data_IF_550208857860
#
_entry.id   IF_550208857860
#
_cell.length_a   1.000
_cell.length_b   1.000
_cell.length_c   1.000
_cell.angle_alpha   90.00
_cell.angle_beta   90.00
_cell.angle_gamma   90.00
#
_symmetry.space_group_name_H-M   'P 1'
#
loop_
_entity.id
_entity.type
_entity.pdbx_description
1 polymer ?
#
# COMPACT_ATOMS: atom_id res chain seq x y z
N UNK A 1 -8.26 6.82 21.97
CA UNK A 1 -8.37 5.75 22.09
C UNK A 1 -9.34 5.55 20.29
N UNK A 2 -8.74 4.93 20.00
CA UNK A 2 -9.30 4.47 18.40
C UNK A 2 -10.72 3.94 18.61
N UNK A 3 -11.44 4.55 17.56
CA UNK A 3 -13.05 3.61 17.36
C UNK A 3 -13.29 2.77 16.55
N UNK A 4 -14.27 2.48 16.39
CA UNK A 4 -14.44 1.36 15.41
C UNK A 4 -14.95 2.27 14.01
N UNK A 5 -15.41 2.96 14.24
CA UNK A 5 -15.29 3.94 12.53
C UNK A 5 -14.07 4.19 12.15
N UNK A 6 -12.90 4.32 12.86
CA UNK A 6 -11.89 4.96 12.30
C UNK A 6 -11.03 3.10 12.31
N UNK A 7 -11.31 2.40 12.60
CA UNK A 7 -11.20 1.02 12.27
C UNK A 7 -11.75 1.08 10.50
N UNK A 8 -12.86 1.15 9.90
CA UNK A 8 -13.48 0.85 9.17
C UNK A 8 -13.26 1.84 7.93
N UNK A 9 -12.78 3.44 8.46
CA UNK A 9 -12.50 4.17 7.10
C UNK A 9 -10.96 3.93 7.23
N UNK A 10 -10.25 3.37 7.56
CA UNK A 10 -8.40 2.83 7.74
C UNK A 10 -8.88 1.73 6.77
N UNK A 11 -9.86 0.39 7.31
CA UNK A 11 -9.94 -0.58 6.30
C UNK A 11 -10.29 -0.36 4.64
N UNK A 12 -11.20 0.66 4.94
CA UNK A 12 -11.50 1.16 3.02
C UNK A 12 -10.64 1.46 2.42
N UNK A 13 -9.30 2.53 2.87
CA UNK A 13 -8.38 2.94 2.79
C UNK A 13 -7.92 1.79 1.91
N UNK A 14 -7.02 0.86 3.03
CA UNK A 14 -6.64 -0.22 2.73
C UNK A 14 -7.11 -1.09 1.71
N UNK A 15 -8.41 -1.39 1.18
CA UNK A 15 -9.01 -2.16 0.64
C UNK A 15 -9.60 -3.43 1.27
N UNK A 16 -9.47 -3.50 2.29
CA UNK A 16 -10.05 -4.62 3.62
C UNK A 16 -10.81 -4.59 3.88
N UNK A 17 -12.01 -6.18 3.48
CA UNK A 17 -13.15 -6.32 4.45
C UNK A 17 -12.41 -6.87 5.66
N UNK A 18 -13.76 -6.14 6.30
CA UNK A 18 -13.37 -6.71 7.82
C UNK A 18 -14.86 -6.98 8.79
N UNK A 19 -14.76 -8.00 9.38
CA UNK A 19 -16.33 -8.49 10.08
C UNK A 19 -16.22 -7.43 11.88
N UNK A 20 -17.21 -6.96 12.04
CA UNK A 20 -17.79 -6.42 13.24
C UNK A 20 -16.93 -6.86 14.41
N UNK A 21 -16.20 -8.29 14.46
CA UNK A 21 -15.76 -8.65 15.78
C UNK A 21 -14.04 -8.17 15.02
N UNK A 22 -13.38 -8.03 14.38
CA UNK A 22 -12.62 -8.11 13.64
C UNK A 22 -11.78 -6.30 14.14
N UNK A 23 -13.54 -5.68 13.76
CA UNK A 23 -13.03 -4.17 13.89
C UNK A 23 -13.13 -3.84 15.36
N UNK A 24 -13.67 -4.05 16.24
CA UNK A 24 -13.41 -4.02 17.82
C UNK A 24 -12.28 -4.61 18.17
N UNK A 25 -11.22 -5.67 17.66
CA UNK A 25 -10.29 -6.28 17.79
C UNK A 25 -9.26 -4.93 17.51
N UNK A 26 -9.36 -4.75 16.79
CA UNK A 26 -8.38 -3.89 15.65
C UNK A 26 -8.24 -2.27 16.12
N UNK A 27 -9.58 -2.00 17.14
CA UNK A 27 -9.48 -0.78 17.85
C UNK A 27 -8.91 -0.85 19.06
N UNK A 28 -8.79 -1.80 20.04
CA UNK A 28 -8.00 -2.28 21.16
C UNK A 28 -6.58 -2.12 20.46
N UNK A 29 -6.24 -3.28 19.59
CA UNK A 29 -4.93 -3.30 19.03
C UNK A 29 -3.81 -2.19 18.54
N UNK A 30 -4.72 -1.26 17.79
CA UNK A 30 -4.58 -0.19 17.07
C UNK A 30 -4.04 1.05 18.55
N UNK A 31 -4.87 0.81 19.46
CA UNK A 31 -4.95 2.05 20.75
C UNK A 31 -3.47 1.58 21.06
N UNK A 32 -3.16 0.45 21.57
CA UNK A 32 -2.17 -0.22 22.33
C UNK A 32 -0.69 -0.24 20.93
N UNK A 33 -0.72 0.29 20.12
CA UNK A 33 0.51 0.01 19.20
C UNK A 33 0.59 1.25 18.91
N UNK A 34 -0.32 2.40 18.74
CA UNK A 34 0.09 3.97 18.75
C UNK A 34 -0.09 4.35 20.41
N UNK A 35 -0.08 3.64 21.32
CA UNK A 35 0.96 4.11 22.68
C UNK A 35 2.25 4.16 22.74
N UNK A 36 2.49 2.77 21.97
CA UNK A 36 4.07 2.17 21.79
C UNK A 36 4.80 3.18 21.14
N UNK A 37 4.23 3.63 19.73
CA UNK A 37 4.59 4.75 18.48
C UNK A 37 4.79 6.29 19.58
N UNK A 38 4.28 6.65 20.23
CA UNK A 38 4.46 7.72 20.65
C UNK A 38 5.29 8.12 22.33
N UNK A 39 6.10 7.01 22.50
CA UNK A 39 7.11 7.15 23.17
C UNK A 39 8.07 7.81 21.93
N UNK A 40 7.98 7.96 20.95
CA UNK A 40 8.58 8.11 20.16
C UNK A 40 8.64 10.15 20.35
N UNK A 41 7.21 10.74 20.67
CA UNK A 41 6.92 11.94 20.70
C UNK A 41 8.34 12.61 22.10
N UNK A 42 8.96 11.94 22.82
CA UNK A 42 9.85 12.45 23.45
C UNK A 42 11.37 12.83 23.30
N UNK A 43 11.44 12.36 21.82
CA UNK A 43 12.98 12.92 21.31
C UNK A 43 12.63 14.07 20.74
N UNK A 44 13.47 14.96 21.25
CA UNK A 44 13.43 16.26 20.08
C UNK A 44 14.01 16.25 18.51
N UNK A 45 13.26 16.64 17.65
CA UNK A 45 13.29 16.45 16.04
C UNK A 45 13.53 17.22 15.77
N UNK A 46 13.07 18.68 16.34
CA UNK A 46 13.23 20.03 15.55
C UNK A 46 14.34 20.80 14.68
N UNK A 47 15.40 19.94 14.93
CA UNK A 47 16.79 20.09 14.67
C UNK A 47 17.12 19.13 13.46
N UNK A 48 16.33 18.33 13.01
CA UNK A 48 17.19 17.36 12.49
C UNK A 48 16.29 17.17 11.35
N UNK A 49 16.84 16.88 9.77
CA UNK A 49 16.04 16.41 8.29
C UNK A 49 15.53 14.47 8.97
N UNK A 50 14.28 14.45 7.96
CA UNK A 50 14.06 13.36 8.14
C UNK A 50 15.06 12.52 7.07
N UNK A 51 14.83 11.26 7.22
CA UNK A 51 16.20 10.22 6.78
C UNK A 51 15.24 9.39 5.84
N UNK A 52 15.55 9.85 4.68
CA UNK A 52 14.59 9.51 3.22
C UNK A 52 15.16 8.20 2.76
N UNK A 53 16.63 7.85 2.46
CA UNK A 53 17.60 7.10 2.14
C UNK A 53 18.91 7.11 3.12
N UNK A 54 19.35 6.08 3.00
CA UNK A 54 20.63 5.88 3.68
C UNK A 54 21.99 5.41 2.19
N UNK A 55 21.39 5.43 1.19
CA UNK A 55 22.66 5.03 -0.12
C UNK A 55 23.26 5.91 -0.65
N UNK A 56 22.52 6.98 -0.30
CA UNK A 56 23.12 8.71 -0.90
C UNK A 56 22.84 8.80 -2.49
N UNK A 57 21.94 7.83 -2.89
CA UNK A 57 21.85 7.73 -4.66
C UNK A 57 21.40 9.02 -4.89
N UNK A 58 21.56 9.69 -6.29
CA UNK A 58 21.11 10.80 -6.51
C UNK A 58 21.28 11.06 -7.89
N UNK A 59 19.95 11.36 -8.50
CA UNK A 59 19.83 11.37 -10.06
C UNK A 59 20.28 9.71 -10.89
N UNK A 60 19.43 9.03 -10.37
CA UNK A 60 19.77 7.81 -10.94
C UNK A 60 18.94 7.72 -12.04
N UNK A 61 19.12 7.86 -13.33
CA UNK A 61 18.58 7.62 -14.49
C UNK A 61 18.89 6.54 -15.40
N UNK A 62 17.53 6.11 -16.34
CA UNK A 62 17.75 5.21 -17.77
C UNK A 62 17.52 5.57 -18.65
N UNK A 63 18.38 5.32 -19.58
CA UNK A 63 18.47 5.85 -20.77
C UNK A 63 17.11 5.64 -21.79
N UNK A 64 16.49 6.28 -22.55
CA UNK A 64 15.29 5.99 -23.06
C UNK A 64 15.55 5.53 -24.32
N UNK A 65 16.25 4.63 -24.22
CA UNK A 65 15.78 3.19 -25.35
C UNK A 65 15.06 2.32 -24.99
N UNK A 66 15.23 1.07 -26.14
CA UNK A 66 14.51 0.07 -25.61
C UNK A 66 15.09 -0.97 -25.62
N UNK A 67 15.28 -1.48 -24.46
CA UNK A 67 15.79 -2.77 -23.60
C UNK A 67 15.25 -4.12 -24.01
N UNK A 68 15.39 -4.72 -25.50
CA UNK A 68 14.51 -5.85 -25.73
C UNK A 68 14.89 -6.98 -24.67
N UNK A 69 15.92 -7.16 -24.11
CA UNK A 69 15.65 -7.96 -22.96
C UNK A 69 15.06 -8.50 -22.33
N UNK A 70 14.21 -7.15 -21.74
CA UNK A 70 13.36 -6.65 -20.75
C UNK A 70 12.17 -6.98 -21.10
N UNK A 71 11.66 -7.00 -22.25
CA UNK A 71 10.64 -7.23 -22.63
C UNK A 71 9.88 -8.69 -22.79
N UNK A 72 8.68 -8.57 -21.80
CA UNK A 72 7.60 -9.78 -21.67
C UNK A 72 6.80 -9.63 -22.99
N UNK A 73 6.89 -11.06 -23.71
CA UNK A 73 5.72 -11.81 -24.08
C UNK A 73 4.15 -11.42 -23.28
N UNK A 74 3.49 -11.33 -24.41
CA UNK A 74 2.01 -11.33 -23.64
C UNK A 74 1.72 -11.94 -23.19
N UNK A 75 1.87 -13.65 -23.92
CA UNK A 75 1.81 -14.72 -22.87
C UNK A 75 2.51 -15.16 -21.23
N UNK A 76 3.41 -14.76 -21.35
CA UNK A 76 3.82 -14.69 -19.99
C UNK A 76 3.41 -13.03 -19.11
N UNK A 77 2.97 -12.55 -19.58
CA UNK A 77 2.96 -11.27 -18.66
C UNK A 77 0.92 -11.45 -18.50
N UNK A 78 0.66 -12.19 -19.03
CA UNK A 78 -0.64 -12.68 -18.44
C UNK A 78 -1.00 -14.28 -17.77
N UNK A 79 0.28 -14.30 -17.63
CA UNK A 79 0.55 -15.96 -17.44
C UNK A 79 -0.31 -16.57 -15.69
N UNK A 80 -0.60 -14.93 -14.87
CA UNK A 80 -0.82 -15.39 -13.94
C UNK A 80 -1.83 -14.77 -13.06
N UNK A 81 -2.23 -14.55 -14.49
CA UNK A 81 -3.59 -13.34 -14.24
C UNK A 81 -5.20 -14.33 -13.95
N UNK A 82 -5.66 -14.57 -12.60
CA UNK A 82 -6.81 -15.74 -12.83
C UNK A 82 -8.14 -15.81 -13.65
N UNK A 83 -8.29 -14.88 -14.33
CA UNK A 83 -8.91 -14.78 -15.32
C UNK A 83 -8.52 -13.79 -17.01
N UNK A 84 -8.52 -14.59 -18.17
CA UNK A 84 -8.18 -13.75 -19.29
C UNK A 84 -8.68 -14.14 -20.28
N UNK A 85 -8.25 -12.89 -21.19
CA UNK A 85 -9.33 -13.39 -22.64
C UNK A 85 -9.12 -12.65 -23.30
N UNK A 86 -8.94 -13.02 -24.77
CA UNK A 86 -8.10 -12.34 -25.98
C UNK A 86 -6.90 -11.32 -25.68
N UNK A 87 -6.10 -11.50 -24.47
CA UNK A 87 -4.71 -11.00 -24.17
C UNK A 87 -5.31 -10.10 -22.99
N UNK A 88 -6.11 -9.90 -22.25
CA UNK A 88 -6.66 -8.68 -21.66
C UNK A 88 -6.50 -9.76 -20.36
N UNK A 89 -6.32 -9.10 -19.62
CA UNK A 89 -6.97 -9.16 -17.62
C UNK A 89 -8.08 -9.47 -17.65
N UNK A 90 -9.20 -10.28 -17.07
CA UNK A 90 -10.61 -10.01 -16.76
C UNK A 90 -10.85 -9.95 -15.54
N UNK A 91 -11.50 -8.49 -15.54
CA UNK A 91 -11.97 -7.88 -13.79
C UNK A 91 -13.16 -7.91 -13.82
N UNK A 92 -14.20 -7.68 -12.91
CA UNK A 92 -15.31 -6.83 -12.59
C UNK A 92 -15.39 -5.61 -13.51
N UNK A 93 -16.63 -5.33 -13.98
CA UNK A 93 -17.19 -4.22 -14.52
C UNK A 93 -17.01 -2.97 -13.48
N UNK A 94 -16.19 -2.29 -13.81
CA UNK A 94 -16.08 -1.60 -13.17
C UNK A 94 -17.31 -0.09 -13.17
N UNK A 95 -18.09 0.03 -12.33
CA UNK A 95 -19.24 0.98 -12.65
C UNK A 95 -19.34 2.10 -11.43
N UNK A 96 -19.46 3.21 -12.03
CA UNK A 96 -19.04 4.60 -10.88
C UNK A 96 -20.53 4.83 -11.06
N UNK A 97 -20.78 4.58 -9.30
CA UNK A 97 -21.44 5.40 -8.74
C UNK A 97 -21.21 6.60 -7.81
N UNK A 98 -20.96 7.33 -8.20
CA UNK A 98 -20.90 8.96 -7.68
C UNK A 98 -21.88 9.39 -7.61
#
# INVERSE_FOLDING_TARGET
VITTDEVKKIAKLANLTLADSETEKFATQFTDTIAVVKQLEEVDTSNVNPTYQVNNLLNITREDEVETSRVLPQGIAIREAKNTHNGFIVVERIIDNS
#
